data_IF_132530980756
#
_entry.id   IF_132530980756
#
_cell.length_a   1.000
_cell.length_b   1.000
_cell.length_c   1.000
_cell.angle_alpha   90.00
_cell.angle_beta   90.00
_cell.angle_gamma   90.00
#
_symmetry.space_group_name_H-M   'P 1'
#
loop_
_entity.id
_entity.type
_entity.pdbx_description
1 polymer ?
#
# COMPACT_ATOMS: atom_id res chain seq x y z
N UNK A 1 -4.23 -7.19 -11.96
CA UNK A 1 -3.67 -6.00 -11.81
C UNK A 1 -2.17 -5.47 -12.18
N UNK A 2 -1.62 -4.68 -12.80
CA UNK A 2 -0.26 -5.03 -13.02
C UNK A 2 0.19 -3.31 -12.32
N UNK A 3 1.06 -3.24 -11.83
CA UNK A 3 1.52 -1.99 -11.36
C UNK A 3 3.10 -1.57 -11.58
N UNK A 4 3.67 -2.32 -12.43
CA UNK A 4 5.02 -2.58 -13.00
C UNK A 4 6.24 -3.31 -11.66
N UNK A 5 5.17 -3.56 -11.19
CA UNK A 5 6.25 -4.42 -10.31
C UNK A 5 6.74 -5.69 -10.31
N UNK A 6 7.83 -6.30 -9.23
CA UNK A 6 7.69 -7.55 -9.62
C UNK A 6 7.21 -8.89 -9.36
N UNK A 7 6.50 -8.48 -8.53
CA UNK A 7 5.30 -9.60 -8.26
C UNK A 7 4.26 -9.65 -9.37
N UNK A 8 3.58 -8.48 -9.78
CA UNK A 8 2.94 -8.28 -11.39
C UNK A 8 3.39 -8.95 -12.61
N UNK A 9 4.67 -8.77 -12.45
CA UNK A 9 5.60 -9.49 -13.49
C UNK A 9 5.60 -11.17 -13.21
N UNK A 10 6.40 -11.49 -12.34
CA UNK A 10 5.97 -12.96 -11.83
C UNK A 10 4.42 -13.67 -11.81
N UNK A 11 3.95 -12.99 -11.41
CA UNK A 11 2.50 -13.23 -11.63
C UNK A 11 1.92 -13.69 -12.92
N UNK A 12 2.34 -12.67 -13.96
CA UNK A 12 1.71 -12.71 -15.43
C UNK A 12 2.76 -14.03 -16.19
N UNK A 13 4.06 -14.00 -15.55
CA UNK A 13 4.88 -15.50 -16.14
C UNK A 13 4.43 -16.71 -15.70
N UNK A 14 4.44 -16.72 -14.51
CA UNK A 14 3.52 -18.10 -14.27
C UNK A 14 1.89 -17.95 -14.83
N UNK A 15 1.15 -17.43 -14.97
CA UNK A 15 0.11 -17.81 -15.41
C UNK A 15 -0.17 -17.70 -16.90
N UNK A 16 1.25 -17.20 -17.63
CA UNK A 16 1.61 -17.97 -19.06
C UNK A 16 2.16 -19.58 -18.83
N UNK A 17 2.98 -20.03 -18.50
CA UNK A 17 3.15 -21.02 -17.85
C UNK A 17 2.13 -22.36 -17.56
N UNK A 18 1.07 -21.77 -16.84
CA UNK A 18 0.02 -22.80 -16.37
C UNK A 18 -1.16 -22.75 -17.81
N UNK A 19 -1.09 -21.45 -18.59
CA UNK A 19 -1.94 -21.72 -19.88
C UNK A 19 -2.83 -20.01 -19.46
N UNK A 20 -2.94 -18.98 -20.58
CA UNK A 20 -4.03 -18.22 -20.31
C UNK A 20 -4.77 -18.54 -20.54
N UNK A 21 -6.39 -18.03 -19.45
CA UNK A 21 -7.52 -18.20 -19.87
C UNK A 21 -8.05 -17.37 -21.03
N UNK A 22 -8.55 -17.58 -22.13
CA UNK A 22 -9.26 -16.67 -23.39
C UNK A 22 -10.17 -15.48 -22.99
N UNK A 23 -10.59 -15.39 -20.89
CA UNK A 23 -11.15 -14.46 -20.62
C UNK A 23 -10.36 -13.60 -20.03
N UNK A 24 -9.13 -13.99 -19.61
CA UNK A 24 -7.86 -12.41 -18.67
C UNK A 24 -7.96 -12.03 -19.96
N UNK A 25 -8.02 -10.63 -18.82
CA UNK A 25 -7.41 -9.35 -19.69
C UNK A 25 -6.55 -8.62 -18.31
N UNK A 26 -5.75 -7.72 -18.65
CA UNK A 26 -4.91 -6.98 -18.01
C UNK A 26 -5.29 -5.75 -17.44
N UNK A 27 -5.03 -5.03 -16.35
CA UNK A 27 -5.32 -3.34 -15.94
C UNK A 27 -4.29 -2.89 -15.62
N UNK A 28 -3.78 -1.90 -15.83
CA UNK A 28 -2.96 -1.01 -15.04
C UNK A 28 -3.72 -0.06 -15.13
N UNK A 29 -3.43 0.95 -13.71
CA UNK A 29 -4.04 1.65 -13.41
C UNK A 29 -2.39 2.77 -12.94
N UNK A 30 -2.60 4.19 -13.31
CA UNK A 30 -1.62 5.04 -13.23
C UNK A 30 -1.96 6.76 -12.93
N UNK A 31 -1.61 7.57 -12.43
CA UNK A 31 -1.55 9.40 -12.12
C UNK A 31 -0.66 9.86 -13.05
N UNK A 32 -0.99 10.99 -13.21
CA UNK A 32 -0.03 11.93 -14.33
C UNK A 32 0.38 11.42 -15.35
N UNK A 33 1.63 11.69 -15.85
CA UNK A 33 2.26 11.34 -16.63
C UNK A 33 2.19 9.84 -17.17
N UNK A 34 2.21 8.98 -18.31
CA UNK A 34 1.72 7.89 -18.14
C UNK A 34 4.00 7.17 -18.56
N UNK A 35 4.56 8.24 -18.59
CA UNK A 35 6.29 7.96 -18.74
C UNK A 35 6.72 7.52 -17.15
N UNK A 36 6.01 7.45 -16.11
CA UNK A 36 6.41 6.86 -14.86
C UNK A 36 6.94 4.95 -15.55
N UNK A 37 8.50 5.24 -15.01
CA UNK A 37 9.14 3.71 -15.11
C UNK A 37 7.66 2.14 -14.72
N UNK A 38 7.35 2.33 -14.11
CA UNK A 38 6.19 1.05 -14.26
C UNK A 38 4.70 1.03 -15.29
N UNK A 39 4.81 1.82 -15.95
CA UNK A 39 4.25 1.78 -17.38
C UNK A 39 4.70 0.81 -18.03
N UNK A 40 6.01 1.25 -18.65
CA UNK A 40 6.47 1.11 -19.57
C UNK A 40 7.20 -0.78 -19.21
N UNK A 41 7.22 -1.37 -18.19
CA UNK A 41 7.66 -2.64 -17.74
C UNK A 41 6.75 -3.34 -17.95
N UNK A 42 5.06 -3.02 -17.50
CA UNK A 42 4.14 -3.43 -17.56
C UNK A 42 3.60 -4.07 -19.32
N UNK A 43 3.91 -3.05 -20.07
CA UNK A 43 3.86 -3.14 -21.24
C UNK A 43 4.76 -4.12 -22.00
N UNK A 44 6.29 -3.81 -21.35
CA UNK A 44 7.60 -4.83 -22.25
C UNK A 44 6.48 -6.44 -21.56
N UNK A 45 6.11 -6.40 -20.39
CA UNK A 45 5.87 -7.91 -20.20
C UNK A 45 4.68 -8.24 -20.90
N UNK A 46 3.88 -7.22 -21.40
CA UNK A 46 2.92 -7.69 -22.09
C UNK A 46 2.75 -7.71 -23.59
N UNK A 47 3.84 -7.28 -23.64
CA UNK A 47 4.43 -7.72 -25.34
C UNK A 47 4.89 -8.77 -25.92
N UNK A 48 5.08 -9.92 -24.80
CA UNK A 48 5.24 -11.24 -24.63
C UNK A 48 4.42 -12.23 -24.48
N UNK A 49 2.95 -11.78 -23.98
CA UNK A 49 1.73 -12.44 -23.73
C UNK A 49 0.92 -12.09 -24.47
N UNK A 50 0.26 -13.24 -25.14
CA UNK A 50 -1.25 -12.12 -26.09
C UNK A 50 -2.75 -11.39 -25.18
N UNK A 51 -2.14 -11.37 -24.00
CA UNK A 51 -2.76 -10.11 -22.59
C UNK A 51 -3.14 -8.76 -23.01
N UNK A 52 -4.59 -8.88 -23.95
CA UNK A 52 -4.95 -7.79 -24.03
C UNK A 52 -4.76 -6.42 -22.76
N UNK A 53 -4.03 -5.69 -22.83
CA UNK A 53 -3.80 -4.37 -21.71
C UNK A 53 -4.43 -3.28 -21.63
N UNK A 54 -5.34 -2.77 -20.97
CA UNK A 54 -6.25 -1.71 -20.68
C UNK A 54 -5.69 -0.59 -19.79
N UNK A 55 -5.27 0.53 -19.81
CA UNK A 55 -4.76 1.66 -18.75
C UNK A 55 -6.37 2.36 -18.46
N UNK A 56 -5.88 3.03 -17.30
CA UNK A 56 -6.85 3.23 -16.60
C UNK A 56 -6.33 4.39 -15.47
N UNK A 57 -6.26 5.88 -16.20
CA UNK A 57 -6.17 6.92 -15.85
C UNK A 57 -6.79 7.50 -14.72
N UNK A 58 -6.13 7.31 -13.51
CA UNK A 58 -6.88 7.90 -12.22
C UNK A 58 -6.51 9.64 -12.05
N UNK A 59 -7.67 10.13 -11.80
CA UNK A 59 -7.99 11.54 -12.00
C UNK A 59 -8.04 12.50 -10.90
N UNK A 60 -7.52 13.65 -10.35
CA UNK A 60 -7.97 14.00 -9.00
C UNK A 60 -9.58 14.59 -8.99
N UNK A 61 -10.44 14.22 -9.95
CA UNK A 61 -11.58 14.31 -9.55
C UNK A 61 -12.29 12.96 -9.02
N UNK A 62 -11.16 11.98 -9.27
CA UNK A 62 -11.86 10.69 -9.05
C UNK A 62 -11.22 10.12 -7.77
N UNK A 63 -9.97 10.70 -7.23
CA UNK A 63 -9.67 10.76 -6.39
C UNK A 63 -10.18 11.94 -4.58
N UNK A 64 -10.62 12.59 -5.19
CA UNK A 64 -11.68 13.38 -4.09
C UNK A 64 -12.79 12.41 -3.92
N UNK A 65 -13.64 11.83 -5.04
CA UNK A 65 -14.66 11.22 -4.52
C UNK A 65 -14.86 10.52 -4.11
N UNK A 66 -13.36 9.49 -4.02
CA UNK A 66 -13.06 8.58 -2.67
C UNK A 66 -13.06 8.74 -1.55
N UNK A 67 -12.19 10.07 -1.29
CA UNK A 67 -11.97 10.23 -0.08
C UNK A 67 -13.26 10.37 0.46
N UNK A 68 -14.45 10.89 0.58
CA UNK A 68 -15.58 11.25 0.79
C UNK A 68 -16.20 9.37 1.52
N UNK A 69 -16.01 8.39 0.82
CA UNK A 69 -16.35 6.91 0.56
C UNK A 69 -15.40 6.31 2.06
N UNK A 70 -14.09 6.27 1.41
CA UNK A 70 -13.23 6.02 2.29
C UNK A 70 -13.33 6.19 3.46
N UNK A 71 -13.40 7.23 4.13
CA UNK A 71 -13.41 8.08 5.19
C UNK A 71 -14.69 7.28 5.90
N UNK A 72 -15.53 7.25 5.35
CA UNK A 72 -16.96 6.38 5.82
C UNK A 72 -16.87 4.69 5.94
N UNK A 73 -16.45 4.25 5.21
CA UNK A 73 -16.44 2.72 4.71
C UNK A 73 -15.16 2.46 5.40
N UNK A 74 -14.10 3.03 5.45
CA UNK A 74 -12.88 2.02 5.53
C UNK A 74 -13.04 1.84 7.35
N UNK A 75 -13.17 2.68 7.96
CA UNK A 75 -13.77 2.51 9.82
C UNK A 75 -12.33 2.30 10.17
N UNK A 76 -11.47 2.83 9.35
CA UNK A 76 -9.69 2.95 10.14
C UNK A 76 -9.05 4.12 9.00
N UNK A 77 -8.06 5.03 9.61
CA UNK A 77 -7.59 5.76 9.13
C UNK A 77 -6.82 5.40 7.76
N UNK A 78 -6.35 6.17 6.79
CA UNK A 78 -6.62 5.39 5.37
C UNK A 78 -5.20 5.32 5.16
N UNK A 79 -4.61 4.38 4.53
CA UNK A 79 -2.72 4.13 4.48
C UNK A 79 -2.50 4.70 3.70
N UNK A 80 -2.86 5.80 2.96
CA UNK A 80 -1.68 6.84 1.91
C UNK A 80 -2.75 6.78 0.76
N UNK A 81 -1.97 7.35 -0.42
CA UNK A 81 -2.71 7.59 -1.47
C UNK A 81 -2.84 6.80 -2.54
N UNK A 82 -1.92 5.77 -2.29
CA UNK A 82 -2.25 4.46 -2.62
C UNK A 82 -3.54 3.72 -2.79
N UNK A 83 -3.93 3.92 -1.50
CA UNK A 83 -5.46 3.23 -1.23
C UNK A 83 -6.29 4.14 -2.06
N UNK A 84 -6.87 5.07 -1.73
CA UNK A 84 -7.45 6.32 -2.66
C UNK A 84 -7.19 5.20 -4.18
N UNK A 85 -6.09 5.45 -4.39
CA UNK A 85 -5.88 4.88 -6.26
C UNK A 85 -6.36 3.98 -6.42
N UNK A 86 -6.35 2.62 -5.47
CA UNK A 86 -6.82 1.82 -5.93
C UNK A 86 -8.59 1.23 -5.56
N UNK A 87 -8.95 2.17 -4.46
CA UNK A 87 -10.52 2.37 -4.17
C UNK A 87 -11.04 3.01 -5.64
N UNK A 88 -10.37 3.96 -6.22
CA UNK A 88 -10.54 4.50 -7.86
C UNK A 88 -10.83 3.40 -8.78
N UNK A 89 -9.91 2.76 -8.83
CA UNK A 89 -9.54 1.62 -9.77
C UNK A 89 -10.70 0.30 -9.43
N UNK A 90 -10.94 -0.06 -8.29
CA UNK A 90 -12.17 -0.74 -8.50
C UNK A 90 -13.30 -0.17 -8.68
N UNK A 91 -13.71 1.23 -8.71
CA UNK A 91 -14.67 1.85 -9.08
C UNK A 91 -14.95 1.36 -10.66
N UNK A 92 -14.18 1.86 -11.19
CA UNK A 92 -13.78 1.47 -12.36
C UNK A 92 -14.02 0.03 -13.19
N UNK A 93 -13.70 -0.65 -12.43
CA UNK A 93 -13.80 -2.15 -12.61
C UNK A 93 -14.92 -2.43 -12.59
N UNK A 94 -15.44 -2.57 -11.25
CA UNK A 94 -16.52 -2.50 -11.64
C UNK A 94 -17.72 -2.21 -12.53
N UNK A 95 -17.27 -0.48 -13.05
CA UNK A 95 -18.38 0.00 -13.65
C UNK A 95 -17.76 -0.93 -14.96
N UNK A 96 -17.38 -1.60 -15.46
CA UNK A 96 -16.51 -2.34 -16.38
C UNK A 96 -17.02 -3.35 -16.64
N UNK A 97 -18.25 -4.00 -15.47
CA UNK A 97 -18.64 -5.24 -15.14
C UNK A 97 -17.56 -6.59 -14.74
N UNK A 98 -16.41 -6.23 -13.76
CA UNK A 98 -15.77 -7.12 -13.32
C UNK A 98 -15.48 -7.39 -12.18
N UNK A 99 -16.00 -8.88 -11.89
CA UNK A 99 -16.43 -9.08 -10.31
C UNK A 99 -15.21 -10.04 -9.69
N UNK A 100 -14.04 -10.18 -10.57
CA UNK A 100 -12.61 -10.57 -9.72
C UNK A 100 -11.11 -10.24 -10.52
N UNK A 101 -10.39 -9.78 -9.58
CA UNK A 101 -9.10 -9.32 -9.73
C UNK A 101 -8.47 -10.01 -8.84
N UNK A 102 -6.83 -10.31 -9.40
CA UNK A 102 -5.72 -11.01 -9.17
C UNK A 102 -5.14 -9.87 -9.45
N UNK A 103 -4.31 -9.73 -8.18
CA UNK A 103 -2.69 -9.10 -7.96
C UNK A 103 -2.08 -9.72 -7.34
N UNK A 104 -0.59 -9.06 -7.44
CA UNK A 104 0.57 -9.84 -6.58
C UNK A 104 0.62 -9.29 -5.85
N UNK A 105 0.17 -8.66 -4.67
CA UNK A 105 -0.10 -8.72 -3.52
C UNK A 105 0.76 -9.47 -2.39
N UNK A 106 1.61 -8.97 -1.49
CA UNK A 106 1.91 -9.88 -0.21
C UNK A 106 3.09 -10.85 -0.63
N UNK A 107 3.71 -11.20 -2.04
CA UNK A 107 5.02 -11.60 -1.78
C UNK A 107 6.51 -10.87 -1.19
N UNK A 108 6.47 -9.68 -1.51
CA UNK A 108 7.70 -9.01 -0.68
C UNK A 108 7.71 -8.76 0.87
N UNK A 109 6.59 -9.21 1.52
CA UNK A 109 6.13 -9.49 3.09
C UNK A 109 6.86 -10.60 3.65
N UNK A 110 6.46 -11.95 3.19
CA UNK A 110 7.49 -12.83 3.78
C UNK A 110 8.86 -13.02 2.74
N UNK A 111 9.20 -12.83 1.90
CA UNK A 111 10.83 -13.16 1.26
C UNK A 111 11.24 -12.11 1.94
N UNK A 112 11.29 -10.83 2.50
CA UNK A 112 12.12 -10.30 3.91
C UNK A 112 12.44 -9.16 3.26
N UNK A 113 11.67 -8.73 2.38
CA UNK A 113 12.05 -7.74 1.35
C UNK A 113 11.52 -6.06 2.09
N UNK A 114 10.99 -6.09 2.75
CA UNK A 114 10.11 -4.88 3.70
C UNK A 114 11.20 -4.38 4.85
N UNK A 115 11.18 -3.24 4.99
CA UNK A 115 12.20 -2.85 5.90
C UNK A 115 11.24 -3.42 7.28
N UNK A 116 12.31 -3.89 8.65
CA UNK A 116 11.89 -4.21 9.96
C UNK A 116 11.43 -3.01 10.39
N UNK A 117 10.46 -3.46 11.46
CA UNK A 117 9.33 -2.60 11.99
C UNK A 117 10.86 -1.56 12.79
N UNK A 118 10.52 -0.60 13.46
CA UNK A 118 11.58 0.53 13.84
C UNK A 118 11.56 1.63 12.43
N UNK A 119 11.83 0.98 10.92
CA UNK A 119 11.64 2.33 9.98
C UNK A 119 10.50 2.76 9.81
N UNK A 120 9.98 3.87 10.81
CA UNK A 120 9.09 5.15 10.59
C UNK A 120 7.71 4.84 10.15
N UNK A 121 7.60 3.30 9.87
CA UNK A 121 6.25 3.28 9.02
C UNK A 121 5.53 2.82 10.13
N UNK A 122 5.59 2.43 11.08
CA UNK A 122 4.71 2.25 12.39
C UNK A 122 4.52 3.17 12.94
N UNK A 123 4.97 4.32 13.13
CA UNK A 123 4.98 5.46 13.77
C UNK A 123 3.35 5.67 13.89
N UNK A 124 2.47 6.16 14.48
CA UNK A 124 1.32 6.75 14.41
C UNK A 124 1.61 8.72 14.32
N UNK A 125 0.72 8.86 14.35
CA UNK A 125 0.75 10.93 14.40
C UNK A 125 1.57 11.10 15.27
N UNK A 126 1.97 11.78 14.71
CA UNK A 126 3.19 12.26 15.55
C UNK A 126 2.55 12.92 17.10
N UNK A 127 3.71 12.43 18.25
CA UNK A 127 3.29 12.46 19.31
C UNK A 127 3.20 14.02 19.89
N UNK A 128 4.05 15.08 18.66
CA UNK A 128 4.76 16.29 19.28
C UNK A 128 3.06 17.35 18.93
N UNK A 129 2.58 16.89 17.94
CA UNK A 129 0.48 17.04 18.02
C UNK A 129 -0.23 16.85 18.80
N UNK A 130 0.00 15.69 19.29
CA UNK A 130 -1.10 15.38 20.55
C UNK A 130 -1.19 16.05 22.04
N UNK A 131 -1.89 16.42 22.64
CA UNK A 131 -2.15 16.73 23.83
C UNK A 131 -1.18 15.77 24.47
N UNK A 132 -1.27 16.31 25.95
CA UNK A 132 -0.51 15.15 26.36
C UNK A 132 -1.04 14.24 27.11
N UNK A 133 -2.58 14.41 27.65
CA UNK A 133 -3.27 13.44 28.12
C UNK A 133 -3.60 12.08 27.28
N UNK A 134 -4.35 12.77 25.86
CA UNK A 134 -4.00 11.83 25.22
C UNK A 134 -2.85 11.25 24.28
N UNK A 135 -1.56 11.33 24.42
CA UNK A 135 -0.14 10.79 24.67
C UNK A 135 -0.74 9.52 25.91
N UNK A 136 -0.76 9.87 26.71
CA UNK A 136 -1.20 8.92 27.73
C UNK A 136 -2.01 7.92 27.55
N UNK A 137 -2.18 7.70 26.94
CA UNK A 137 -3.36 6.62 26.49
C UNK A 137 -3.18 5.77 25.50
N UNK A 138 -1.80 6.10 24.63
CA UNK A 138 -1.24 5.22 23.81
C UNK A 138 -0.54 3.81 24.36
N UNK A 139 -1.01 3.03 24.29
CA UNK A 139 -0.19 1.18 24.23
C UNK A 139 0.56 0.76 22.94
N UNK A 140 1.69 0.29 23.05
CA UNK A 140 2.22 -0.01 21.90
C UNK A 140 1.65 -1.74 21.73
N UNK A 141 1.80 -2.43 21.25
CA UNK A 141 0.89 -3.79 21.16
C UNK A 141 2.42 -4.58 20.86
N UNK A 142 1.80 -5.79 22.16
CA UNK A 142 3.00 -6.51 21.90
C UNK A 142 2.75 -8.04 22.15
N UNK A 143 3.55 -8.48 20.73
CA UNK A 143 2.68 -9.94 20.18
C UNK A 143 4.49 -10.96 20.86
N UNK A 144 3.81 -11.83 20.80
CA UNK A 144 4.63 -13.00 21.02
C UNK A 144 5.51 -13.47 20.21
N UNK A 145 6.79 -13.71 20.60
CA UNK A 145 7.71 -14.59 19.88
C UNK A 145 7.51 -16.09 19.61
N UNK A 146 7.82 -16.48 18.40
CA UNK A 146 7.63 -17.80 17.49
C UNK A 146 8.61 -18.44 17.37
N UNK A 147 9.75 -17.29 17.00
CA UNK A 147 11.17 -17.96 16.48
C UNK A 147 12.35 -17.54 17.23
N UNK A 148 13.40 -18.15 17.37
CA UNK A 148 14.72 -17.76 17.77
C UNK A 148 15.11 -16.45 17.43
N UNK A 149 15.00 -16.45 16.36
CA UNK A 149 15.65 -15.14 15.11
C UNK A 149 14.80 -14.23 15.41
N UNK A 150 15.04 -13.16 15.21
CA UNK A 150 14.45 -11.75 15.66
C UNK A 150 13.80 -11.12 14.52
N UNK A 151 14.62 -11.56 13.11
CA UNK A 151 13.98 -10.92 11.92
C UNK A 151 12.96 -11.72 11.42
N UNK A 152 12.89 -13.53 11.95
CA UNK A 152 11.41 -13.88 11.89
C UNK A 152 10.57 -13.60 12.23
N UNK A 153 10.33 -13.52 14.20
CA UNK A 153 9.30 -12.99 14.70
C UNK A 153 9.00 -11.39 13.76
N UNK A 154 10.01 -10.81 13.66
CA UNK A 154 9.12 -9.46 12.70
C UNK A 154 8.60 -9.31 11.81
N UNK A 155 8.98 -10.40 11.15
CA UNK A 155 8.21 -11.04 9.76
C UNK A 155 6.77 -11.71 9.68
N UNK A 156 7.10 -12.45 10.95
CA UNK A 156 5.65 -12.92 11.72
C UNK A 156 4.89 -12.06 11.97
N UNK A 157 4.99 -11.12 12.96
CA UNK A 157 4.48 -10.02 13.34
C UNK A 157 4.10 -9.34 11.63
N UNK A 158 4.44 -8.87 10.96
CA UNK A 158 4.52 -7.94 10.19
C UNK A 158 3.06 -9.22 9.11
N UNK A 159 3.23 -10.63 8.74
CA UNK A 159 2.55 -11.30 8.10
C UNK A 159 1.24 -11.39 8.91
N UNK A 160 1.29 -11.83 9.82
CA UNK A 160 -0.23 -12.35 10.54
C UNK A 160 -1.13 -11.06 11.94
N UNK A 161 -0.11 -9.92 12.13
CA UNK A 161 -0.75 -9.06 13.21
C UNK A 161 -0.75 -7.50 12.64
N UNK A 162 0.57 -7.27 11.77
CA UNK A 162 0.45 -5.69 11.31
C UNK A 162 0.26 -5.55 9.58
N UNK A 163 0.95 -5.49 8.84
CA UNK A 163 0.88 -5.11 7.64
C UNK A 163 -0.31 -5.93 6.90
N UNK A 164 -0.04 -7.16 7.10
CA UNK A 164 -0.67 -8.01 6.04
C UNK A 164 -2.61 -7.86 6.54
N UNK A 165 -2.47 -8.02 7.42
CA UNK A 165 -3.96 -8.19 7.67
C UNK A 165 -4.82 -6.58 7.60
N UNK A 166 -3.44 -5.54 7.88
CA UNK A 166 -4.37 -4.36 7.41
C UNK A 166 -4.41 -4.25 6.30
N UNK A 167 -3.29 -4.02 5.38
CA UNK A 167 -3.32 -4.18 3.80
C UNK A 167 -4.79 -5.47 3.46
N UNK A 168 -4.78 -6.55 3.73
CA UNK A 168 -5.75 -6.84 3.09
C UNK A 168 -7.07 -6.81 3.74
N UNK A 169 -7.26 -6.10 4.69
CA UNK A 169 -8.66 -5.44 5.58
C UNK A 169 -9.02 -4.28 4.25
N UNK A 170 -8.03 -3.69 4.46
CA UNK A 170 -7.96 -2.05 3.88
C UNK A 170 -8.62 -2.72 2.21
N UNK A 171 -7.65 -3.71 1.74
CA UNK A 171 -8.16 -3.64 0.36
C UNK A 171 -9.63 -4.62 0.33
N UNK A 172 -9.89 -5.51 0.73
CA UNK A 172 -10.87 -6.21 0.76
C UNK A 172 -12.26 -5.07 1.48
N UNK A 173 -12.25 -4.24 1.91
CA UNK A 173 -13.76 -3.52 2.65
C UNK A 173 -13.58 -2.75 0.43
N UNK A 174 -12.50 -1.56 0.33
CA UNK A 174 -12.47 -1.27 -1.18
C UNK A 174 -13.01 -2.14 -1.80
N UNK A 175 -12.55 -3.26 -2.27
CA UNK A 175 -13.21 -4.06 -3.25
C UNK A 175 -14.10 -4.06 -3.28
N UNK A 176 -14.81 -4.87 -2.22
CA UNK A 176 -15.92 -5.95 -1.72
C UNK A 176 -17.23 -4.17 -1.84
N UNK A 177 -16.78 -3.34 -1.24
CA UNK A 177 -17.29 -1.71 -1.51
C UNK A 177 -18.09 -1.74 -3.16
N UNK A 178 -17.27 -2.28 -4.16
CA UNK A 178 -17.74 -2.07 -5.52
C UNK A 178 -18.16 -3.73 -6.16
N UNK A 179 -18.04 -4.66 -5.38
CA UNK A 179 -18.44 -5.90 -5.56
C UNK A 179 -17.51 -6.70 -6.29
N UNK A 180 -16.24 -6.38 -6.45
CA UNK A 180 -14.75 -6.77 -6.97
C UNK A 180 -14.28 -7.89 -5.91
N UNK A 181 -14.27 -8.78 -6.32
CA UNK A 181 -13.21 -9.72 -5.73
C UNK A 181 -11.70 -9.69 -5.18
N UNK A 182 -11.18 -9.83 -4.68
CA UNK A 182 -9.44 -9.66 -4.74
C UNK A 182 -9.26 -10.80 -4.17
N UNK A 183 -8.35 -11.56 -5.44
CA UNK A 183 -7.40 -12.73 -4.94
C UNK A 183 -6.12 -12.92 -5.22
N UNK A 184 -5.37 -13.24 -4.34
CA UNK A 184 -3.79 -12.91 -3.22
C UNK A 184 -3.08 -14.35 -3.75
N UNK A 185 -2.59 -14.24 -4.83
CA UNK A 185 -2.63 -15.69 -5.17
C UNK A 185 -0.89 -15.91 -4.38
N UNK A 186 0.09 -14.87 -4.50
CA UNK A 186 0.96 -15.55 -3.05
C UNK A 186 0.74 -15.53 -2.13
N UNK A 187 -0.43 -15.13 -1.27
CA UNK A 187 -0.79 -15.55 -0.13
C UNK A 187 -1.10 -16.64 0.65
N UNK A 188 -0.78 -17.31 -0.50
CA UNK A 188 -1.05 -19.10 0.27
C UNK A 188 -0.38 -19.52 1.08
N UNK A 189 -0.93 -20.40 2.38
CA UNK A 189 -0.16 -20.74 3.22
C UNK A 189 0.86 -21.37 3.07
N UNK A 190 0.84 -22.61 2.06
CA UNK A 190 2.06 -23.39 1.40
C UNK A 190 3.24 -22.77 1.32
N UNK A 191 2.96 -21.76 1.16
CA UNK A 191 4.29 -20.82 -0.18
C UNK A 191 4.49 -19.83 1.24
N UNK A 192 4.07 -19.36 1.83
CA UNK A 192 4.66 -18.63 3.32
C UNK A 192 5.15 -19.93 4.14
N UNK A 193 4.73 -21.16 4.00
CA UNK A 193 5.42 -21.90 5.09
C UNK A 193 7.03 -22.66 4.62
N UNK A 194 6.97 -22.43 3.18
CA UNK A 194 7.86 -22.94 2.42
C UNK A 194 8.85 -21.57 2.71
N UNK A 195 8.50 -20.19 2.56
CA UNK A 195 9.43 -19.45 2.67
C UNK A 195 10.06 -19.22 4.19
N UNK A 196 9.24 -19.27 4.84
CA UNK A 196 9.78 -19.68 6.63
C UNK A 196 10.77 -20.65 6.49
N UNK A 197 10.22 -22.05 6.32
CA UNK A 197 11.42 -23.10 6.75
C UNK A 197 12.62 -22.99 5.50
N UNK A 198 12.79 -22.28 4.30
CA UNK A 198 13.81 -22.02 3.90
C UNK A 198 15.04 -21.22 4.86
N UNK A 199 14.25 -20.40 6.10
CA UNK A 199 15.12 -19.75 6.57
C UNK A 199 16.32 -19.97 7.17
N UNK A 200 16.67 -21.10 7.50
CA UNK A 200 17.53 -21.64 8.14
C UNK A 200 18.81 -20.70 8.42
N UNK A 201 19.20 -19.67 9.32
CA UNK A 201 20.20 -18.82 9.51
C UNK A 201 21.00 -17.58 8.70
N UNK A 202 20.16 -17.55 7.31
CA UNK A 202 20.48 -16.01 6.66
C UNK A 202 19.59 -14.80 7.22
N UNK A 203 20.53 -14.29 6.87
CA UNK A 203 19.61 -13.14 6.97
C UNK A 203 18.70 -12.68 5.75
N UNK A 204 17.11 -11.87 6.08
CA UNK A 204 15.94 -12.19 5.09
C UNK A 204 16.82 -11.15 3.85
N UNK A 205 17.59 -10.61 3.69
CA UNK A 205 18.30 -10.24 2.53
C UNK A 205 18.89 -11.26 1.68
N UNK A 206 20.04 -12.06 2.08
CA UNK A 206 19.73 -13.37 1.58
C UNK A 206 18.72 -14.17 1.11
N UNK A 207 17.60 -14.41 1.81
CA UNK A 207 16.78 -15.26 1.25
C UNK A 207 15.97 -14.49 -0.06
N UNK A 208 15.86 -13.21 0.25
CA UNK A 208 15.06 -12.41 -1.03
C UNK A 208 16.20 -12.64 -2.23
N UNK A 209 17.04 -12.47 -1.85
CA UNK A 209 18.56 -12.41 -3.20
C UNK A 209 18.06 -14.17 -3.78
N UNK A 210 18.42 -14.65 -3.02
CA UNK A 210 18.31 -16.29 -3.52
C UNK A 210 16.89 -16.35 -3.96
N UNK A 211 15.67 -16.54 -3.26
CA UNK A 211 14.54 -16.43 -4.15
C UNK A 211 14.19 -15.71 -5.17
N UNK A 212 14.56 -14.58 -4.96
CA UNK A 212 15.09 -13.37 -6.91
C UNK A 212 15.27 -14.05 -7.30
N UNK A 213 16.95 -14.69 -7.06
CA UNK A 213 17.95 -15.08 -8.20
C UNK A 213 17.62 -16.62 -9.12
N UNK A 214 17.26 -17.21 -7.80
CA UNK A 214 16.45 -18.98 -8.28
C UNK A 214 15.33 -18.96 -8.92
N UNK A 215 14.47 -18.58 -8.25
CA UNK A 215 12.77 -18.59 -8.93
C UNK A 215 12.48 -17.69 -9.60
N UNK A 216 12.27 -16.33 -9.29
CA UNK A 216 11.92 -15.46 -10.02
C UNK A 216 12.84 -15.04 -11.06
N UNK A 217 13.87 -14.42 -10.91
CA UNK A 217 14.57 -14.52 -12.29
C UNK A 217 14.36 -15.26 -13.24
N UNK A 218 14.76 -16.65 -13.41
CA UNK A 218 14.56 -17.47 -14.84
C UNK A 218 12.91 -17.27 -15.32
N UNK A 219 11.89 -16.98 -14.44
CA UNK A 219 10.57 -16.71 -15.30
C UNK A 219 10.01 -15.41 -15.80
N UNK A 220 11.22 -14.42 -15.59
CA UNK A 220 11.28 -13.47 -15.95
C UNK A 220 11.40 -12.96 -17.33
N UNK A 221 11.00 -12.43 -18.52
CA UNK A 221 11.73 -11.72 -19.75
C UNK A 221 13.36 -11.54 -19.40
N UNK A 222 14.39 -11.35 -19.98
CA UNK A 222 15.56 -10.45 -20.15
C UNK A 222 15.32 -9.19 -19.95
N UNK A 223 14.57 -8.80 -20.75
CA UNK A 223 14.03 -7.00 -20.30
C UNK A 223 14.24 -7.11 -18.81
N UNK A 224 13.33 -7.28 -18.34
CA UNK A 224 12.39 -7.38 -16.95
C UNK A 224 13.46 -8.02 -16.14
N UNK A 225 14.33 -8.63 -16.32
CA UNK A 225 15.65 -9.21 -15.05
C UNK A 225 16.80 -7.87 -14.93
N UNK A 226 16.81 -7.18 -16.12
CA UNK A 226 18.21 -5.89 -16.39
C UNK A 226 17.54 -4.78 -16.15
N UNK A 227 15.98 -4.65 -15.79
CA UNK A 227 15.75 -3.32 -15.48
C UNK A 227 15.96 -3.06 -14.91
N UNK A 228 15.95 -1.70 -14.28
CA UNK A 228 16.45 -1.10 -13.25
C UNK A 228 15.35 -0.67 -12.09
N UNK A 229 15.22 -1.20 -10.69
CA UNK A 229 14.51 -1.24 -10.03
C UNK A 229 13.87 0.16 -9.32
N UNK A 230 12.84 0.32 -9.77
CA UNK A 230 11.87 1.66 -9.56
C UNK A 230 11.40 1.86 -8.14
N UNK A 231 11.98 2.66 -7.21
CA UNK A 231 10.95 2.91 -5.97
C UNK A 231 9.80 3.31 -6.58
N UNK A 232 8.63 3.16 -5.70
CA UNK A 232 7.33 3.74 -6.03
C UNK A 232 7.51 4.76 -5.14
N UNK A 233 7.59 5.73 -5.93
CA UNK A 233 7.96 7.55 -5.50
C UNK A 233 5.84 7.68 -5.27
N UNK A 234 6.24 8.56 -4.16
CA UNK A 234 4.95 9.95 -3.59
C UNK A 234 3.70 8.53 -3.35
N UNK A 235 4.34 7.62 -2.66
CA UNK A 235 2.84 6.50 -1.62
C UNK A 235 2.40 7.65 -0.65
N UNK A 236 2.78 8.59 0.03
CA UNK A 236 2.50 9.28 0.78
C UNK A 236 2.53 11.17 0.87
N UNK A 237 3.07 11.15 -0.68
CA UNK A 237 2.90 12.81 -0.95
C UNK A 237 1.47 13.18 -1.31
N UNK A 238 1.35 14.32 -0.27
CA UNK A 238 0.03 14.95 -0.91
C UNK A 238 0.39 15.54 -2.32
N UNK A 239 -0.30 15.46 -3.27
CA UNK A 239 -0.46 16.20 -4.30
C UNK A 239 -0.45 17.38 -4.27
N UNK A 240 0.27 18.19 -5.08
CA UNK A 240 -0.11 20.18 -4.67
C UNK A 240 -1.55 20.29 -5.14
N UNK A 241 -2.17 19.27 -6.07
CA UNK A 241 -3.64 19.73 -6.57
C UNK A 241 -4.44 18.90 -5.40
N UNK A 242 -4.38 18.15 -4.14
CA UNK A 242 -5.21 18.33 -3.17
C UNK A 242 -4.70 19.19 -2.00
N UNK A 243 -3.93 19.39 -2.01
CA UNK A 243 -3.43 20.57 -0.76
C UNK A 243 -4.28 21.23 -0.24
N UNK A 244 -4.64 22.06 -1.05
CA UNK A 244 -5.75 23.22 -0.67
C UNK A 244 -7.25 22.21 0.32
N UNK A 245 -7.11 21.05 -0.16
CA UNK A 245 -8.33 20.13 0.24
C UNK A 245 -7.42 19.19 1.99
N UNK A 246 -6.78 19.22 1.71
CA UNK A 246 -5.71 18.61 3.23
C UNK A 246 -5.54 19.90 4.12
N UNK A 247 -5.55 21.59 3.71
CA UNK A 247 -5.61 22.16 4.49
C UNK A 247 -6.95 22.62 5.46
N UNK A 248 -8.23 22.64 4.59
CA UNK A 248 -9.25 22.44 4.79
C UNK A 248 -9.52 21.05 6.45
N UNK A 249 -9.17 20.62 5.58
CA UNK A 249 -9.36 19.20 6.59
C UNK A 249 -8.72 19.13 7.79
N UNK A 250 -7.35 19.56 7.82
CA UNK A 250 -6.60 19.83 9.05
C UNK A 250 -7.28 21.10 9.67
N UNK A 251 -7.79 22.33 8.95
CA UNK A 251 -8.31 23.17 10.01
C UNK A 251 -9.80 23.05 11.15
N UNK A 252 -10.77 22.42 10.46
CA UNK A 252 -11.77 22.08 10.55
C UNK A 252 -11.77 21.10 11.93
N UNK A 253 -10.61 20.49 12.26
CA UNK A 253 -10.39 19.78 13.59
C UNK A 253 -10.37 20.60 15.10
N UNK A 254 -9.99 22.38 14.65
CA UNK A 254 -9.94 23.03 15.33
C UNK A 254 -11.72 23.52 16.07
N UNK A 255 -12.49 23.08 15.17
CA UNK A 255 -14.23 23.01 15.80
C UNK A 255 -14.55 21.89 16.19
N UNK A 256 -13.57 21.05 15.66
CA UNK A 256 -14.80 18.69 15.85
C UNK A 256 -14.40 18.72 17.68
N UNK A 257 -15.24 18.08 17.78
CA UNK A 257 -15.39 17.35 18.81
C UNK A 257 -13.88 16.45 20.06
N UNK A 258 -12.81 16.40 18.59
CA UNK A 258 -11.69 15.44 18.90
C UNK A 258 -10.81 17.07 18.85
N UNK A 259 -10.95 18.34 18.93
CA UNK A 259 -10.33 19.24 19.36
C UNK A 259 -9.09 19.38 20.72
N UNK A 260 -9.80 18.80 21.61
CA UNK A 260 -9.08 18.01 22.67
C UNK A 260 -7.80 17.43 22.94
N UNK A 261 -7.64 16.42 21.68
CA UNK A 261 -6.45 15.40 21.22
C UNK A 261 -5.73 15.99 21.16
N UNK A 262 -5.37 17.28 20.79
CA UNK A 262 -4.30 17.87 19.63
C UNK A 262 -3.99 19.17 20.51
N UNK A 263 -2.61 19.17 20.60
CA UNK A 263 -2.21 21.11 20.49
C UNK A 263 -2.10 21.51 19.46
N UNK A 264 -3.40 22.28 19.50
CA UNK A 264 -3.37 23.11 18.32
C UNK A 264 -2.29 24.01 17.73
N UNK A 265 -1.73 24.80 18.75
CA UNK A 265 -0.67 26.01 18.53
C UNK A 265 0.49 25.20 17.72
N UNK A 266 0.81 23.59 18.54
CA UNK A 266 1.76 23.02 17.83
C UNK A 266 1.58 22.74 15.98
N UNK A 267 0.29 21.77 16.14
CA UNK A 267 -0.19 21.21 14.81
C UNK A 267 -0.50 22.70 13.78
N UNK A 268 -1.04 23.44 14.43
CA UNK A 268 -1.19 24.73 13.32
C UNK A 268 0.63 25.37 12.69
N UNK A 269 1.77 25.41 13.65
CA UNK A 269 2.51 25.78 13.43
C UNK A 269 3.68 25.23 12.49
N UNK A 270 3.08 23.36 12.69
CA UNK A 270 3.79 22.48 12.18
C UNK A 270 3.40 22.18 11.04
N UNK A 271 2.26 22.45 10.62
CA UNK A 271 1.36 22.12 9.07
C UNK A 271 1.88 23.16 8.58
N UNK A 272 1.44 24.57 8.70
CA UNK A 272 2.00 25.83 8.27
C UNK A 272 3.79 25.71 7.81
N UNK A 273 4.52 25.16 8.30
CA UNK A 273 5.70 25.05 7.80
C UNK A 273 6.45 23.97 7.96
N UNK A 274 6.03 23.21 6.57
CA UNK A 274 6.44 21.84 6.44
C UNK A 274 7.76 21.17 6.37
N UNK A 275 8.56 21.99 5.50
CA UNK A 275 9.49 21.78 5.57
C UNK A 275 11.07 21.80 6.29
N UNK A 276 10.48 22.46 7.54
CA UNK A 276 11.70 22.23 8.61
C UNK A 276 11.00 21.76 10.07
N UNK A 277 9.87 21.06 10.40
CA UNK A 277 9.43 20.26 11.07
C UNK A 277 8.69 18.65 11.25
N UNK A 278 8.01 18.26 11.92
CA UNK A 278 7.39 17.12 12.50
C UNK A 278 6.99 16.71 11.21
N UNK A 279 6.14 17.50 9.76
CA UNK A 279 5.36 17.17 8.57
C UNK A 279 6.77 17.46 7.44
N UNK A 280 7.89 17.51 7.90
CA UNK A 280 8.90 17.25 6.58
C UNK A 280 8.90 15.82 6.15
N UNK A 281 8.58 14.95 6.83
CA UNK A 281 7.94 13.54 6.57
C UNK A 281 6.54 12.98 5.93
N UNK A 282 6.33 13.00 4.69
CA UNK A 282 5.37 12.92 4.14
C UNK A 282 4.33 11.91 4.54
N UNK A 283 4.80 10.32 5.29
CA UNK A 283 4.21 9.67 5.89
C UNK A 283 3.40 10.33 7.13
N UNK A 284 4.10 11.43 7.70
CA UNK A 284 3.45 11.84 9.26
C UNK A 284 2.27 12.57 8.52
N UNK A 285 2.77 13.76 7.61
CA UNK A 285 1.82 14.25 7.15
C UNK A 285 0.67 13.59 6.96
N UNK A 286 0.71 12.60 5.81
CA UNK A 286 -0.47 11.42 5.67
C UNK A 286 -1.08 11.51 6.83
N UNK A 287 -0.80 10.67 7.71
CA UNK A 287 -1.06 9.79 8.72
C UNK A 287 -2.21 11.08 9.53
N UNK A 288 -1.61 12.10 10.05
CA UNK A 288 -2.53 13.14 10.85
C UNK A 288 -3.44 13.27 9.50
N UNK A 289 -3.29 13.55 8.91
CA UNK A 289 -4.42 14.27 7.13
C UNK A 289 -5.77 12.73 7.36
N UNK A 290 -4.99 11.17 7.00
CA UNK A 290 -6.14 10.21 7.34
C UNK A 290 -6.85 10.17 8.52
N UNK A 291 -6.16 10.52 10.16
CA UNK A 291 -6.74 10.62 11.37
C UNK A 291 -7.95 11.65 11.13
N UNK A 292 -7.98 13.14 10.79
CA UNK A 292 -8.50 13.72 10.73
C UNK A 292 -9.69 13.48 9.84
N UNK A 293 -9.11 13.19 8.54
CA UNK A 293 -10.81 12.24 7.59
C UNK A 293 -11.23 11.12 8.71
N UNK A 294 -11.12 10.80 9.35
CA UNK A 294 -11.13 9.38 9.91
C UNK A 294 -12.64 10.40 11.03
N UNK A 295 -11.89 10.83 11.85
CA UNK A 295 -12.34 11.47 13.04
C UNK A 295 -13.93 12.92 12.47
N UNK A 296 -13.53 13.41 11.35
CA UNK A 296 -14.60 13.87 10.74
C UNK A 296 -16.13 13.25 9.80
N UNK A 297 -15.50 11.74 10.15
CA UNK A 297 -16.67 10.84 9.82
C UNK A 297 -17.53 10.32 10.51
N UNK A 298 -17.02 10.26 11.41
CA UNK A 298 -17.48 9.99 12.81
C UNK A 298 -18.77 11.25 13.89
N UNK A 299 -18.57 11.98 13.06
CA UNK A 299 -18.87 13.22 13.94
C UNK A 299 -20.69 13.40 12.54
#
# INVERSE_FOLDING_TARGET
>A
SLNGSLESALFISLMKEIGLPRSLKSYMHYRGKLHQSGVLWSAEMLAETPLPMEQVKITKSMLLKELDYLARWQEEPIDGLNTITYSAFFRVMHKRGLSVLSGGWGLNHFLGGVSLPGDSSTSLVPSEVLSADFRRLARKPEYRRSFVSENENLRFCDLCYERIPHLLRSVDKMSMYYGVQIRNAFLNHNLIEIAFALADGSSGKHRKAWFSDKIVMPLLPEKIRLAPKNEVEGLYDIPTELKGWADEVVHDLRFGQVSEWFDYPRLERAWENPESGVFSDPVKAWKLLSLCLQLKSLT
#
